data_IF_452197149935
#
_entry.id   IF_452197149935
#
_cell.length_a   1.000
_cell.length_b   1.000
_cell.length_c   1.000
_cell.angle_alpha   90.00
_cell.angle_beta   90.00
_cell.angle_gamma   90.00
#
_symmetry.space_group_name_H-M   'P 1'
#
loop_
_entity.id
_entity.type
_entity.pdbx_description
1 polymer ?
#
# COMPACT_ATOMS: atom_id res chain seq x y z
N UNK A 1 -11.24 -19.24 6.33
CA UNK A 1 -9.59 -19.77 5.27
C UNK A 1 -10.20 -18.09 4.69
N UNK A 2 -8.93 -17.41 4.49
CA UNK A 2 -8.77 -15.98 4.11
C UNK A 2 -8.86 -15.54 2.58
N UNK A 3 -8.31 -16.75 1.79
CA UNK A 3 -8.20 -16.71 0.40
C UNK A 3 -7.40 -18.33 -0.18
N UNK A 4 -8.17 -18.67 -1.04
CA UNK A 4 -6.89 -20.05 -1.95
C UNK A 4 -6.91 -19.27 -3.28
N UNK A 5 -5.94 -19.92 -4.10
CA UNK A 5 -6.01 -19.98 -5.24
C UNK A 5 -4.99 -18.48 -6.04
N UNK A 6 -4.84 -18.10 -4.66
CA UNK A 6 -4.01 -16.37 -5.57
C UNK A 6 -2.57 -16.62 -6.12
N UNK A 7 -2.60 -16.00 -7.11
CA UNK A 7 -1.16 -16.03 -7.96
C UNK A 7 0.09 -14.59 -6.96
N UNK A 8 0.66 -14.85 -6.43
CA UNK A 8 2.20 -14.50 -5.45
C UNK A 8 0.91 -13.30 -4.99
N UNK A 9 0.46 -13.48 -3.80
CA UNK A 9 -0.46 -12.52 -3.21
C UNK A 9 0.47 -11.54 -2.50
N UNK A 10 0.68 -9.97 -2.41
CA UNK A 10 1.29 -9.01 -1.75
C UNK A 10 0.16 -8.33 -1.38
N UNK A 11 1.06 -7.60 -0.19
CA UNK A 11 0.68 -6.33 0.71
C UNK A 11 -1.01 -6.06 1.16
N UNK A 12 -1.60 -7.34 1.73
CA UNK A 12 -2.60 -7.39 1.86
C UNK A 12 -3.00 -6.25 2.50
N UNK A 13 -4.29 -5.71 2.87
CA UNK A 13 -4.61 -4.02 3.60
C UNK A 13 -5.81 -4.06 3.70
N UNK A 14 -6.44 -3.76 5.01
CA UNK A 14 -7.27 -3.43 5.85
C UNK A 14 -7.27 -1.87 5.20
N UNK A 15 -8.64 -1.49 5.11
CA UNK A 15 -8.86 -0.09 4.60
C UNK A 15 -10.62 0.35 4.37
N UNK A 16 -11.32 1.08 5.02
CA UNK A 16 -12.93 0.97 4.80
C UNK A 16 -13.72 -0.26 4.99
N UNK A 17 -13.02 -0.86 6.45
CA UNK A 17 -13.98 -1.97 7.06
C UNK A 17 -13.72 -3.48 5.50
N UNK A 18 -12.73 -2.91 4.72
CA UNK A 18 -12.82 -4.05 3.25
C UNK A 18 -11.25 -4.71 3.49
N UNK A 19 -11.15 -5.86 2.89
CA UNK A 19 -9.92 -6.45 2.70
C UNK A 19 -9.43 -6.59 1.29
N UNK A 20 -8.22 -5.84 1.31
CA UNK A 20 -7.78 -6.03 -0.02
C UNK A 20 -6.28 -6.58 -0.14
N UNK A 21 -5.89 -7.56 -2.01
CA UNK A 21 -4.65 -7.92 -1.48
C UNK A 21 -4.26 -7.68 -3.23
N UNK A 22 -2.87 -7.41 -3.31
CA UNK A 22 -2.28 -7.69 -4.80
C UNK A 22 -2.43 -8.91 -5.01
N UNK A 23 -2.87 -9.60 -6.15
CA UNK A 23 -2.22 -10.14 -7.59
C UNK A 23 -1.34 -10.27 -7.89
N UNK A 24 0.07 -10.01 -7.14
CA UNK A 24 1.28 -10.05 -8.15
C UNK A 24 1.12 -10.49 -9.91
N UNK A 25 0.91 -11.75 -9.89
CA UNK A 25 1.48 -12.88 -10.54
C UNK A 25 0.61 -12.47 -11.96
N UNK A 26 -0.90 -11.59 -11.66
CA UNK A 26 -1.63 -11.16 -12.53
C UNK A 26 -1.90 -9.78 -12.70
N UNK A 27 -1.07 -9.35 -11.75
CA UNK A 27 -1.54 -7.31 -11.70
C UNK A 27 -2.64 -7.05 -11.45
N UNK A 28 -3.21 -7.39 -10.29
CA UNK A 28 -4.73 -7.08 -10.12
C UNK A 28 -4.83 -6.62 -8.88
N UNK A 29 -5.80 -5.97 -8.22
CA UNK A 29 -6.23 -5.71 -7.11
C UNK A 29 -7.59 -6.46 -6.74
N UNK A 30 -7.48 -7.25 -5.52
CA UNK A 30 -8.68 -7.36 -5.26
C UNK A 30 -9.24 -7.60 -3.86
N UNK A 31 -10.33 -7.51 -3.54
CA UNK A 31 -11.16 -7.06 -2.82
C UNK A 31 -11.69 -8.85 -2.06
N UNK A 32 -10.89 -9.06 -0.85
CA UNK A 32 -11.45 -10.61 -0.73
C UNK A 32 -12.52 -10.50 0.37
N UNK A 33 -14.02 -11.18 0.20
CA UNK A 33 -15.16 -11.40 0.99
C UNK A 33 -14.67 -11.79 2.12
N UNK A 34 -15.75 -11.21 3.36
CA UNK A 34 -15.17 -11.00 4.51
C UNK A 34 -16.10 -12.56 4.91
N UNK A 35 -16.96 -13.35 4.49
CA UNK A 35 -17.62 -14.27 5.06
C UNK A 35 -16.94 -15.53 4.35
N UNK A 36 -16.46 -15.57 3.07
CA UNK A 36 -15.90 -17.29 2.16
C UNK A 36 -14.87 -16.86 1.92
N UNK A 37 -14.30 -15.45 2.19
CA UNK A 37 -12.23 -15.33 1.37
C UNK A 37 -12.75 -15.89 0.05
N UNK A 38 -13.95 -15.80 -0.99
CA UNK A 38 -13.56 -15.57 -2.11
C UNK A 38 -13.53 -14.40 -2.64
N UNK A 39 -12.59 -13.84 -3.77
CA UNK A 39 -12.15 -12.55 -4.05
C UNK A 39 -12.67 -12.08 -5.49
N UNK A 40 -12.63 -10.85 -5.33
CA UNK A 40 -13.40 -10.39 -6.43
C UNK A 40 -12.18 -9.49 -7.07
N UNK A 41 -12.29 -9.41 -8.38
CA UNK A 41 -11.29 -8.70 -9.84
C UNK A 41 -11.45 -7.08 -9.52
N UNK A 42 -11.38 -5.79 -8.60
CA UNK A 42 -11.47 -4.46 -9.20
C UNK A 42 -10.67 -4.19 -9.18
N UNK A 43 -9.49 -3.99 -9.77
CA UNK A 43 -8.61 -3.40 -10.79
C UNK A 43 -7.95 -4.17 -11.74
N UNK A 44 -7.49 -3.65 -12.87
CA UNK A 44 -5.93 -4.47 -13.35
C UNK A 44 -4.89 -3.31 -13.53
N UNK A 45 -3.65 -3.80 -13.39
CA UNK A 45 -2.53 -2.97 -13.20
C UNK A 45 -1.37 -3.38 -14.16
N UNK A 46 -0.76 -2.37 -14.86
CA UNK A 46 -0.07 -2.39 -15.96
C UNK A 46 1.72 -2.93 -15.48
N UNK A 47 1.43 -3.44 -14.65
CA UNK A 47 2.58 -3.49 -13.46
C UNK A 47 2.86 -4.86 -12.42
N UNK A 48 4.13 -5.81 -12.12
CA UNK A 48 3.72 -6.15 -11.13
C UNK A 48 3.73 -5.80 -9.82
N UNK A 49 2.80 -6.25 -9.07
CA UNK A 49 2.23 -4.76 -7.83
C UNK A 49 2.28 -5.04 -6.93
N UNK A 50 3.33 -4.09 -6.08
CA UNK A 50 3.68 -4.75 -4.50
C UNK A 50 3.75 -2.98 -3.97
N UNK A 51 3.46 -2.85 -2.59
CA UNK A 51 3.09 -1.90 -1.82
C UNK A 51 1.56 -1.46 -1.96
N UNK A 52 0.67 -0.80 -1.11
CA UNK A 52 -0.60 -0.19 -0.98
C UNK A 52 -0.90 0.08 0.19
N UNK A 53 -1.02 1.65 -0.25
CA UNK A 53 -1.44 2.35 0.70
C UNK A 53 -2.60 2.90 0.36
N UNK A 54 -3.67 3.01 1.23
CA UNK A 54 -5.30 3.67 0.95
C UNK A 54 -5.40 5.18 2.17
N UNK A 55 -6.28 5.86 0.98
CA UNK A 55 -6.50 7.04 1.23
C UNK A 55 -8.27 7.48 0.55
N UNK A 56 -9.12 7.37 1.93
CA UNK A 56 -10.37 7.41 1.24
C UNK A 56 -10.77 6.17 0.23
N UNK A 57 -11.60 7.18 -0.47
CA UNK A 57 -11.69 5.86 -2.36
C UNK A 57 -10.51 5.95 -2.47
N UNK A 58 -9.09 6.17 -2.74
CA UNK A 58 -8.04 6.26 -3.52
C UNK A 58 -7.27 5.06 -2.99
N UNK A 59 -6.50 4.44 -3.42
CA UNK A 59 -5.16 3.23 -3.11
C UNK A 59 -4.19 3.99 -4.43
N UNK A 60 -2.80 3.89 -3.98
CA UNK A 60 -1.66 4.28 -4.33
C UNK A 60 -0.99 2.64 -4.48
N UNK A 61 -0.54 2.36 -5.38
CA UNK A 61 0.29 1.36 -5.38
C UNK A 61 1.26 1.12 -6.62
N UNK A 62 2.75 0.62 -5.62
CA UNK A 62 3.66 0.29 -6.26
C UNK A 62 3.94 -0.46 -7.40
N UNK A 63 4.24 -0.58 -8.74
CA UNK A 63 4.54 -0.96 -9.75
C UNK A 63 6.16 -1.54 -10.31
N UNK A 64 6.16 -2.51 -10.58
CA UNK A 64 7.15 -3.16 -10.81
C UNK A 64 7.61 -3.74 -12.36
N UNK A 65 8.76 -3.45 -13.02
CA UNK A 65 8.77 -4.37 -14.86
C UNK A 65 8.93 -5.83 -13.51
N UNK A 66 8.64 -6.93 -14.48
CA UNK A 66 9.70 -8.67 -14.32
C UNK A 66 11.01 -8.62 -15.39
N UNK A 67 12.14 -9.01 -14.08
CA UNK A 67 13.36 -9.01 -15.07
C UNK A 67 13.43 -10.10 -15.60
N UNK A 68 14.00 -10.36 -16.77
CA UNK A 68 14.39 -11.48 -17.33
C UNK A 68 15.09 -12.55 -16.21
N UNK A 69 15.58 -12.13 -15.85
CA UNK A 69 16.61 -13.43 -14.41
C UNK A 69 15.72 -13.66 -13.18
N UNK A 70 14.40 -12.78 -12.76
CA UNK A 70 13.72 -13.05 -11.83
C UNK A 70 13.27 -14.64 -12.04
N UNK A 71 12.96 -15.17 -10.92
CA UNK A 71 12.53 -16.40 -10.21
C UNK A 71 10.81 -15.94 -10.39
N UNK A 72 10.35 -15.03 -11.09
CA UNK A 72 9.29 -14.70 -11.66
C UNK A 72 8.64 -15.55 -12.79
N UNK A 73 9.31 -15.98 -13.46
CA UNK A 73 8.88 -16.96 -14.77
C UNK A 73 7.89 -17.88 -14.89
N UNK A 74 6.42 -17.91 -15.39
CA UNK A 74 5.78 -18.55 -15.43
C UNK A 74 4.40 -18.32 -14.41
N UNK A 75 4.48 -16.71 -14.30
CA UNK A 75 3.12 -15.71 -13.80
C UNK A 75 2.43 -15.46 -14.99
N UNK A 76 0.56 -15.22 -15.47
CA UNK A 76 0.39 -14.58 -16.13
C UNK A 76 1.10 -13.52 -16.78
N UNK A 77 1.46 -12.91 -16.03
CA UNK A 77 2.26 -11.10 -16.09
C UNK A 77 3.21 -11.11 -17.09
N UNK A 78 4.22 -12.75 -16.62
CA UNK A 78 5.48 -12.81 -17.39
C UNK A 78 4.92 -13.20 -18.74
N UNK A 79 3.96 -12.96 -19.90
CA UNK A 79 3.30 -13.06 -20.84
C UNK A 79 3.76 -11.89 -21.47
N UNK A 80 3.62 -10.65 -21.18
CA UNK A 80 3.71 -9.08 -21.34
C UNK A 80 4.25 -8.23 -20.84
N UNK A 81 6.12 -9.01 -20.36
CA UNK A 81 6.89 -8.75 -19.47
C UNK A 81 7.02 -7.26 -20.23
N UNK A 82 7.36 -7.16 -21.53
CA UNK A 82 7.79 -5.70 -22.50
C UNK A 82 7.14 -4.50 -22.20
N UNK A 83 5.49 -5.01 -21.54
CA UNK A 83 4.65 -3.72 -21.77
C UNK A 83 4.77 -3.23 -20.23
N UNK A 84 5.01 -4.27 -19.22
CA UNK A 84 5.26 -3.45 -18.10
C UNK A 84 5.83 -2.29 -17.69
N UNK A 85 5.37 -2.00 -16.48
CA UNK A 85 5.91 -0.45 -16.00
C UNK A 85 6.43 -0.58 -14.87
N UNK A 86 7.51 0.39 -14.52
CA UNK A 86 7.70 0.44 -13.03
C UNK A 86 6.83 2.15 -12.41
N UNK A 87 6.95 2.07 -11.24
CA UNK A 87 5.97 3.16 -11.14
C UNK A 87 4.84 3.38 -9.97
N UNK A 88 4.38 4.48 -9.40
CA UNK A 88 2.99 4.92 -8.77
C UNK A 88 1.69 4.14 -8.97
N UNK A 89 0.71 3.38 -9.23
CA UNK A 89 -0.49 3.92 -10.08
C UNK A 89 -1.37 4.55 -8.68
N UNK A 90 -2.27 5.17 -9.44
CA UNK A 90 -3.42 6.07 -8.17
C UNK A 90 -4.33 5.20 -8.45
N UNK A 91 -5.36 4.00 -8.20
CA UNK A 91 -6.69 3.58 -8.25
C UNK A 91 -7.83 4.24 -7.30
N UNK A 92 -8.96 4.14 -8.37
CA UNK A 92 -10.35 5.13 -7.46
C UNK A 92 -10.26 2.79 -7.11
N UNK A 93 -11.19 3.00 -6.07
CA UNK A 93 -11.28 2.04 -4.78
C UNK A 93 -12.91 1.36 -5.43
N UNK A 94 -13.60 2.47 -5.71
CA UNK A 94 -15.03 2.67 -5.63
C UNK A 94 -15.42 2.48 -7.16
N UNK A 95 -14.77 3.34 -8.66
CA UNK A 95 -14.79 2.50 -9.76
C UNK A 95 -14.32 1.46 -10.38
N UNK A 96 -13.25 1.24 -9.86
CA UNK A 96 -12.35 -0.51 -10.09
C UNK A 96 -11.34 0.19 -11.14
N UNK A 97 -11.05 1.50 -11.35
CA UNK A 97 -10.29 1.39 -12.60
C UNK A 97 -8.59 2.60 -12.05
N UNK A 98 -7.59 2.43 -12.62
CA UNK A 98 -6.65 3.34 -12.56
C UNK A 98 -7.03 4.91 -13.20
N UNK A 99 -7.18 5.52 -12.24
CA UNK A 99 -7.26 6.87 -12.22
C UNK A 99 -5.87 8.03 -12.55
N UNK A 100 -4.76 7.08 -12.24
CA UNK A 100 -3.72 7.87 -12.70
C UNK A 100 -2.44 7.02 -12.40
N UNK A 101 -1.26 7.55 -13.03
CA UNK A 101 0.25 6.92 -13.07
C UNK A 101 1.68 7.60 -13.23
N UNK A 102 2.27 7.44 -11.91
CA UNK A 102 3.41 8.33 -12.33
C UNK A 102 4.62 7.09 -12.70
N UNK A 103 5.30 7.34 -13.76
CA UNK A 103 5.99 5.90 -14.52
C UNK A 103 7.46 6.53 -14.55
N UNK A 104 8.07 5.33 -13.86
CA UNK A 104 9.62 5.10 -13.83
C UNK A 104 9.88 5.07 -15.27
N UNK A 105 10.74 5.83 -16.20
CA UNK A 105 10.85 5.44 -17.54
C UNK A 105 12.54 5.02 -17.63
N UNK A 106 13.39 5.44 -16.63
CA UNK A 106 15.02 4.97 -16.46
C UNK A 106 15.21 4.63 -14.84
N UNK A 107 16.36 3.81 -14.61
CA UNK A 107 16.99 3.51 -13.18
C UNK A 107 16.17 3.20 -11.99
N UNK A 108 14.89 2.84 -12.29
CA UNK A 108 13.91 1.95 -11.02
C UNK A 108 13.15 1.19 -12.20
N UNK A 109 13.47 0.04 -11.73
CA UNK A 109 12.67 -1.26 -12.01
C UNK A 109 11.63 -1.84 -11.50
N UNK A 110 11.67 -1.78 -9.96
CA UNK A 110 11.53 -1.75 -8.97
C UNK A 110 10.89 -1.07 -7.74
N UNK A 111 9.87 -1.62 -7.22
CA UNK A 111 9.45 -0.82 -6.27
C UNK A 111 8.46 -1.89 -5.17
N UNK A 112 9.15 -1.76 -4.09
CA UNK A 112 8.67 -2.86 -3.12
C UNK A 112 7.81 -2.64 -2.32
N UNK A 113 7.60 -1.19 -1.77
CA UNK A 113 6.00 -0.37 -0.80
C UNK A 113 6.24 0.78 -1.53
N UNK A 114 4.78 1.32 -0.67
CA UNK A 114 4.45 2.67 -1.12
C UNK A 114 3.42 2.73 0.26
N UNK A 115 3.75 4.05 1.00
CA UNK A 115 3.03 4.30 2.24
C UNK A 115 2.81 6.27 1.80
N UNK A 116 1.79 6.59 2.25
CA UNK A 116 1.01 7.95 3.15
C UNK A 116 1.85 8.78 4.01
N UNK A 117 1.93 10.06 4.14
CA UNK A 117 2.91 10.32 4.83
C UNK A 117 1.75 11.71 5.27
N UNK A 118 0.32 11.54 5.63
CA UNK A 118 0.10 12.75 5.74
C UNK A 118 0.48 13.59 6.64
N UNK A 119 0.05 15.45 6.32
CA UNK A 119 0.78 16.47 7.23
C UNK A 119 1.75 16.70 6.49
N UNK A 120 2.47 15.61 6.29
CA UNK A 120 4.18 15.69 5.65
C UNK A 120 4.09 17.06 4.05
N UNK A 121 5.19 17.85 4.97
CA UNK A 121 5.39 18.56 3.39
C UNK A 121 6.94 18.87 3.33
N UNK A 122 7.66 18.15 3.79
CA UNK A 122 8.84 18.39 3.06
C UNK A 122 9.71 17.13 3.61
N UNK A 123 9.21 15.86 3.41
CA UNK A 123 10.23 14.80 3.68
C UNK A 123 11.52 14.78 3.15
N UNK A 124 12.42 14.03 3.73
CA UNK A 124 13.31 13.85 3.48
C UNK A 124 13.74 12.48 4.11
N UNK A 125 14.51 12.02 2.48
CA UNK A 125 15.17 10.28 3.02
C UNK A 125 16.61 10.67 3.27
N UNK A 126 16.98 10.43 4.40
CA UNK A 126 18.06 10.26 5.27
C UNK A 126 18.86 8.67 4.36
N UNK A 127 19.60 8.56 3.60
CA UNK A 127 20.48 7.05 3.28
C UNK A 127 21.11 6.07 4.51
N UNK A 128 21.36 5.60 4.44
CA UNK A 128 22.07 4.36 5.17
C UNK A 128 23.45 4.82 6.01
N UNK A 129 23.99 5.71 5.21
CA UNK A 129 25.51 5.75 4.99
C UNK A 129 25.60 7.71 5.89
N UNK A 130 25.47 7.28 7.46
CA UNK A 130 26.29 8.90 8.20
C UNK A 130 26.08 8.69 9.13
N UNK A 131 26.96 8.91 10.08
CA UNK A 131 26.78 8.98 11.46
C UNK A 131 25.84 9.88 11.78
N UNK A 132 24.96 10.61 11.22
CA UNK A 132 24.36 11.56 11.69
C UNK A 132 23.27 11.06 11.97
N UNK A 133 22.85 9.73 12.00
CA UNK A 133 21.04 9.10 12.38
C UNK A 133 21.74 9.21 13.99
N UNK A 134 22.68 8.93 14.49
CA UNK A 134 22.79 8.61 15.98
C UNK A 134 22.05 9.69 16.78
N UNK A 135 21.78 11.13 16.04
CA UNK A 135 21.91 12.30 17.23
C UNK A 135 20.58 12.99 16.35
N UNK A 136 19.37 11.94 15.60
CA UNK A 136 18.27 12.87 14.80
C UNK A 136 16.57 11.74 15.60
N UNK A 137 16.23 12.19 16.77
CA UNK A 137 15.01 11.67 17.26
C UNK A 137 14.43 12.76 16.54
N UNK A 138 12.48 12.19 16.20
CA UNK A 138 11.69 12.75 16.61
C UNK A 138 10.84 12.65 17.51
N UNK A 139 10.25 13.52 18.59
CA UNK A 139 9.73 13.48 19.71
C UNK A 139 8.15 13.82 19.17
N UNK A 140 7.01 13.09 18.93
CA UNK A 140 5.95 13.30 18.74
C UNK A 140 5.24 14.26 19.71
N UNK A 141 4.29 15.04 19.26
CA UNK A 141 3.50 16.30 20.29
C UNK A 141 3.44 15.79 21.41
N UNK A 142 3.21 16.33 22.11
CA UNK A 142 2.55 15.74 23.72
C UNK A 142 0.96 15.59 23.17
N UNK A 143 0.41 14.73 23.76
CA UNK A 143 -1.18 15.34 23.59
C UNK A 143 -1.89 15.97 24.98
N UNK A 144 -2.55 17.05 24.61
CA UNK A 144 -2.55 17.94 25.61
C UNK A 144 -3.00 17.10 26.68
N UNK A 145 -2.86 17.67 27.71
CA UNK A 145 -3.12 16.96 29.14
C UNK A 145 -5.03 16.49 29.60
N UNK A 146 -5.31 15.30 29.69
CA UNK A 146 -6.65 14.63 29.73
C UNK A 146 -6.85 15.86 31.25
N UNK A 147 -7.98 16.44 31.16
CA UNK A 147 -9.04 17.21 32.20
C UNK A 147 -9.68 16.20 32.86
N UNK A 148 -8.86 15.93 34.20
CA UNK A 148 -9.95 14.54 34.61
C UNK A 148 -11.05 15.50 36.06
N UNK A 149 -11.93 15.66 35.07
CA UNK A 149 -13.43 16.08 35.96
C UNK A 149 -13.54 15.00 37.43
N UNK A 150 -12.96 15.38 38.37
CA UNK A 150 -13.32 14.99 39.53
C UNK A 150 -14.85 15.42 39.68
N UNK A 151 -15.90 14.59 39.62
CA UNK A 151 -17.44 14.99 40.34
C UNK A 151 -17.63 14.53 41.74
N UNK A 152 -17.29 15.79 42.37
CA UNK A 152 -17.35 15.68 43.46
C UNK A 152 -19.39 15.31 44.09
N UNK A 153 -19.25 13.64 44.57
CA UNK A 153 -20.26 13.51 44.97
C UNK A 153 -20.76 14.25 46.51
N UNK A 154 -21.55 15.12 46.22
CA UNK A 154 -22.08 15.46 47.90
C UNK A 154 -23.43 14.69 48.29
N UNK A 155 -23.17 14.01 49.21
CA UNK A 155 -24.12 13.28 50.07
C UNK A 155 -24.29 14.44 51.32
N UNK A 156 -25.15 15.17 50.88
CA UNK A 156 -25.95 15.85 51.98
C UNK A 156 -26.97 14.99 52.50
N UNK A 157 -27.42 14.93 54.34
CA UNK A 157 -28.25 14.36 54.82
C UNK A 157 -29.86 14.74 54.57
#
# INVERSE_FOLDING_TARGET
MLASGLSMPHSPRWHDGRRWVLESGSGRVLLIDAAGGATEVVAGLPGFARGLAAAGRYAFLGLSKIRPTSAMDGVPLAARRAELKCGVAAVDLAAGRVVGLLEFQTAVEEIFDVQLLPGARFPEVVGFQKESLHHTFVVPPQPPPTQVTTRAEGMGS
#
